data_IF_854369823450
#
_entry.id   IF_854369823450
#
_cell.length_a   1.000
_cell.length_b   1.000
_cell.length_c   1.000
_cell.angle_alpha   90.00
_cell.angle_beta   90.00
_cell.angle_gamma   90.00
#
_symmetry.space_group_name_H-M   'P 1'
#
loop_
_entity.id
_entity.type
_entity.pdbx_description
1 polymer ?
#
# COMPACT_ATOMS: atom_id res chain seq x y z
N UNK A 1 -12.69 0.45 13.52
CA UNK A 1 -12.35 0.15 11.79
C UNK A 1 -11.50 0.54 11.22
N UNK A 2 -10.37 0.02 10.99
CA UNK A 2 -9.68 0.73 10.15
C UNK A 2 -9.90 -0.09 8.39
N UNK A 3 -9.70 1.39 7.42
CA UNK A 3 -9.30 0.55 5.99
C UNK A 3 -7.99 1.43 5.54
N UNK A 4 -6.87 -0.04 5.08
CA UNK A 4 -6.29 1.15 4.49
C UNK A 4 -6.14 0.95 3.25
N UNK A 5 -5.40 1.98 2.13
CA UNK A 5 -5.86 2.10 1.14
C UNK A 5 -4.44 2.48 0.29
N UNK A 6 -4.87 1.99 -0.93
CA UNK A 6 -3.34 2.53 -1.87
C UNK A 6 -3.96 3.56 -3.04
N UNK A 7 -3.40 4.55 -3.20
CA UNK A 7 -3.81 5.78 -3.90
C UNK A 7 -2.50 6.37 -3.97
N UNK A 8 -2.20 6.04 -5.62
CA UNK A 8 -0.68 7.28 -6.06
C UNK A 8 -1.03 8.57 -6.21
N UNK A 9 -2.51 8.98 -7.08
CA UNK A 9 -2.54 10.15 -7.27
C UNK A 9 -3.57 10.95 -6.73
N UNK A 10 -4.75 9.95 -6.14
CA UNK A 10 -5.65 10.90 -5.00
C UNK A 10 -7.37 9.93 -5.59
N UNK A 11 -7.14 9.90 -6.83
CA UNK A 11 -8.57 8.99 -7.31
C UNK A 11 -9.06 8.09 -6.19
N UNK A 12 -8.56 6.95 -6.06
CA UNK A 12 -8.87 5.87 -5.42
C UNK A 12 -9.27 6.75 -3.50
N UNK A 13 -8.64 7.49 -3.29
CA UNK A 13 -8.15 7.88 -1.96
C UNK A 13 -9.97 8.84 -1.77
N UNK A 14 -10.44 9.55 -2.72
CA UNK A 14 -10.93 10.74 -2.90
C UNK A 14 -12.57 9.48 -2.40
N UNK A 15 -12.74 8.27 -3.47
CA UNK A 15 -13.79 7.58 -3.39
C UNK A 15 -13.86 6.79 -1.81
N UNK A 16 -13.09 6.29 -1.33
CA UNK A 16 -12.43 5.52 -0.11
C UNK A 16 -13.07 6.72 1.19
N UNK A 17 -12.34 7.50 0.91
CA UNK A 17 -13.30 8.80 1.88
C UNK A 17 -14.59 8.93 2.18
N UNK A 18 -14.97 9.14 1.28
CA UNK A 18 -16.78 8.85 0.81
C UNK A 18 -17.31 8.09 0.77
N UNK A 19 -16.91 6.79 0.73
CA UNK A 19 -17.87 5.59 0.91
C UNK A 19 -17.65 4.87 2.31
N UNK A 20 -16.44 5.07 2.78
CA UNK A 20 -16.14 4.61 4.08
C UNK A 20 -16.14 5.72 5.18
N UNK A 21 -17.31 6.35 4.80
CA UNK A 21 -17.42 7.82 6.16
C UNK A 21 -18.02 7.24 7.56
N UNK A 22 -17.08 7.29 8.88
CA UNK A 22 -17.30 6.98 10.32
C UNK A 22 -16.57 5.83 10.78
N UNK A 23 -15.55 5.64 9.15
CA UNK A 23 -14.54 4.48 9.43
C UNK A 23 -13.19 5.20 9.56
N UNK A 24 -11.96 4.59 10.32
CA UNK A 24 -10.80 5.52 10.12
C UNK A 24 -10.05 4.95 8.51
N UNK A 25 -9.81 6.35 7.90
CA UNK A 25 -9.54 5.86 6.03
C UNK A 25 -7.64 6.04 6.28
N UNK A 26 -6.80 5.02 6.00
CA UNK A 26 -5.57 5.53 5.78
C UNK A 26 -5.13 5.16 4.73
N UNK A 27 -4.63 6.39 3.90
CA UNK A 27 -4.53 6.26 2.64
C UNK A 27 -2.95 6.40 2.13
N UNK A 28 -2.33 5.33 1.55
CA UNK A 28 -0.51 5.21 1.12
C UNK A 28 -0.43 5.10 0.02
N UNK A 29 0.50 6.18 -0.30
CA UNK A 29 0.97 7.27 -1.07
C UNK A 29 2.32 6.05 -1.93
N UNK A 30 2.34 6.31 -3.14
CA UNK A 30 3.98 6.58 -3.37
C UNK A 30 4.82 6.87 -2.22
N UNK A 31 6.33 6.38 -2.11
CA UNK A 31 7.46 7.57 -1.66
C UNK A 31 7.48 8.11 -2.70
N UNK A 32 7.99 9.63 -1.61
CA UNK A 32 8.52 10.85 -2.75
C UNK A 32 10.14 10.68 -3.70
N UNK A 33 9.57 11.17 -4.34
CA UNK A 33 10.87 10.57 -5.96
C UNK A 33 10.60 9.42 -6.36
N UNK A 34 9.74 8.87 -6.76
CA UNK A 34 9.33 7.99 -7.15
C UNK A 34 9.35 8.07 -8.37
N UNK A 35 8.54 8.81 -9.21
CA UNK A 35 9.11 8.99 -10.47
C UNK A 35 10.14 10.31 -11.29
N UNK A 36 10.05 11.46 -10.46
CA UNK A 36 11.33 12.15 -10.37
C UNK A 36 11.72 12.74 -9.55
N UNK A 37 12.42 13.28 -8.91
CA UNK A 37 13.25 13.57 -7.94
C UNK A 37 12.47 14.79 -7.47
N UNK A 38 12.62 15.09 -5.70
CA UNK A 38 11.61 15.93 -5.45
C UNK A 38 10.34 16.41 -5.58
N UNK A 39 9.89 15.66 -6.12
CA UNK A 39 8.18 15.12 -6.42
C UNK A 39 7.40 14.14 -5.90
N UNK A 40 6.44 14.58 -5.80
CA UNK A 40 5.05 13.79 -5.22
C UNK A 40 4.14 13.60 -6.61
N UNK A 41 3.53 12.14 -6.49
CA UNK A 41 2.41 12.29 -7.77
C UNK A 41 1.19 12.34 -6.65
N UNK A 42 0.77 12.33 -5.30
CA UNK A 42 -0.04 12.81 -4.73
C UNK A 42 -0.39 14.23 -4.76
N UNK A 43 -0.75 15.62 -5.33
CA UNK A 43 -0.90 16.65 -5.24
C UNK A 43 -1.12 17.17 -4.38
N UNK A 44 -1.05 18.09 -3.35
CA UNK A 44 -1.43 19.03 -2.60
C UNK A 44 -2.40 19.54 -2.43
N UNK A 45 -3.12 19.60 -3.58
CA UNK A 45 -4.99 20.07 -3.80
C UNK A 45 -5.72 18.63 -3.21
N UNK A 46 -5.41 17.36 -3.94
CA UNK A 46 -5.57 16.36 -3.59
C UNK A 46 -6.05 16.02 -2.61
N UNK A 47 -4.50 15.95 -1.58
CA UNK A 47 -4.28 16.05 -0.04
C UNK A 47 -4.97 16.83 0.75
N UNK A 48 -5.22 17.80 0.47
CA UNK A 48 -6.30 18.71 0.97
C UNK A 48 -7.35 18.38 1.14
N UNK A 49 -8.01 17.77 0.16
CA UNK A 49 -9.18 17.55 -0.50
C UNK A 49 -9.60 16.00 0.37
N UNK A 50 -8.67 15.21 0.82
CA UNK A 50 -8.97 13.72 1.11
C UNK A 50 -8.63 14.06 2.79
N UNK A 51 -7.63 14.57 3.08
CA UNK A 51 -7.69 15.24 4.61
C UNK A 51 -8.78 15.94 5.14
N UNK A 52 -9.78 17.00 4.10
CA UNK A 52 -10.66 17.36 4.74
C UNK A 52 -11.85 16.45 4.97
N UNK A 53 -12.15 15.46 4.36
CA UNK A 53 -13.13 14.47 4.88
C UNK A 53 -12.56 13.59 5.71
N UNK A 54 -11.46 13.78 6.46
CA UNK A 54 -10.77 12.97 7.61
C UNK A 54 -9.86 11.72 6.87
N UNK A 55 -9.36 11.84 5.89
CA UNK A 55 -8.56 10.80 5.44
C UNK A 55 -7.10 10.96 5.84
N UNK A 56 -6.07 10.20 6.38
CA UNK A 56 -5.27 10.00 6.93
C UNK A 56 -4.20 9.34 5.62
N UNK A 57 -3.07 10.37 5.20
CA UNK A 57 -1.96 10.04 4.01
C UNK A 57 -0.71 9.69 4.57
N UNK A 58 -0.46 8.83 4.78
CA UNK A 58 1.12 8.10 4.92
C UNK A 58 1.81 7.98 3.31
N UNK A 59 2.63 8.71 3.44
CA UNK A 59 3.95 9.21 2.27
C UNK A 59 5.12 8.44 2.96
N UNK A 60 5.85 7.33 2.49
CA UNK A 60 6.55 6.38 2.89
C UNK A 60 7.55 5.31 2.18
N UNK A 61 8.83 5.13 2.70
CA UNK A 61 9.38 3.99 1.31
C UNK A 61 8.49 3.29 0.86
N UNK A 62 8.40 2.34 0.09
CA UNK A 62 7.56 0.81 0.00
C UNK A 62 8.46 -0.13 0.97
N UNK A 63 7.45 -0.71 1.38
CA UNK A 63 8.01 -1.89 2.50
C UNK A 63 8.81 -3.03 1.68
N UNK A 64 8.48 -3.21 0.52
CA UNK A 64 8.43 -4.71 -0.20
C UNK A 64 9.67 -4.33 -1.13
N UNK A 65 10.37 -3.07 -1.26
CA UNK A 65 10.86 -2.40 -2.29
C UNK A 65 12.15 -1.93 -1.47
N UNK A 66 12.24 -1.06 -0.33
CA UNK A 66 13.04 -0.73 0.79
C UNK A 66 14.54 -0.04 -0.09
N UNK A 67 15.45 -0.22 0.93
CA UNK A 67 16.92 0.28 0.09
C UNK A 67 17.68 -1.23 -0.42
N UNK A 68 16.95 -2.16 -0.77
CA UNK A 68 17.47 -3.05 -1.79
C UNK A 68 17.02 -3.12 -3.55
N UNK A 69 15.94 -2.27 -3.91
CA UNK A 69 15.87 -1.81 -4.95
C UNK A 69 17.19 -0.41 -5.43
N UNK A 70 17.76 -0.18 -4.88
CA UNK A 70 18.88 0.92 -4.87
C UNK A 70 20.50 0.02 -5.70
N UNK A 71 20.21 -1.73 -5.12
CA UNK A 71 20.83 -2.29 -5.82
C UNK A 71 20.94 -2.99 -7.61
N UNK A 72 19.72 -2.38 -7.74
CA UNK A 72 19.09 -2.68 -9.39
C UNK A 72 20.08 -1.39 -10.15
N UNK A 73 20.24 -1.88 -11.32
CA UNK A 73 20.74 -0.92 -12.34
C UNK A 73 19.61 0.05 -12.89
N UNK A 74 20.20 1.17 -12.58
CA UNK A 74 18.87 2.39 -13.23
C UNK A 74 18.31 2.08 -14.40
N UNK A 75 19.51 1.49 -15.15
CA UNK A 75 19.13 1.18 -17.07
C UNK A 75 17.98 -0.54 -17.03
N UNK A 76 18.02 -0.90 -15.82
CA UNK A 76 17.11 -2.38 -16.09
C UNK A 76 15.92 -2.60 -15.21
N UNK A 77 15.17 -3.04 -15.57
CA UNK A 77 14.00 -3.26 -15.51
C UNK A 77 14.61 -4.00 -13.72
N UNK A 78 14.49 -3.66 -12.44
CA UNK A 78 14.75 -4.52 -11.26
C UNK A 78 14.88 -5.96 -12.17
N UNK A 79 16.32 -6.79 -12.09
CA UNK A 79 16.11 -8.18 -11.84
C UNK A 79 15.10 -8.56 -10.93
N UNK A 80 14.25 -9.93 -10.75
CA UNK A 80 14.46 -10.16 -9.36
C UNK A 80 15.87 -10.72 -8.83
N UNK A 81 15.90 -10.09 -7.97
CA UNK A 81 16.92 -9.21 -6.65
C UNK A 81 16.66 -10.56 -6.25
N UNK A 82 17.93 -11.32 -5.63
CA UNK A 82 18.02 -12.14 -4.55
C UNK A 82 17.50 -11.42 -3.29
N UNK A 83 17.18 -10.16 -3.08
CA UNK A 83 16.83 -9.74 -2.12
C UNK A 83 15.83 -9.97 -1.81
N UNK A 84 15.17 -10.45 -0.16
CA UNK A 84 14.24 -11.17 0.40
C UNK A 84 12.52 -10.61 0.01
N UNK A 85 12.58 -8.99 -0.17
CA UNK A 85 11.49 -8.51 -0.75
C UNK A 85 10.52 -8.08 -1.80
N UNK A 86 11.96 -8.02 -2.98
CA UNK A 86 11.51 -8.57 -4.27
C UNK A 86 11.10 -9.94 -4.36
N UNK A 87 11.52 -10.85 -3.95
CA UNK A 87 10.72 -12.62 -3.34
C UNK A 87 9.77 -12.45 -3.31
N UNK A 88 9.59 -11.89 -1.86
CA UNK A 88 8.54 -11.80 -1.48
C UNK A 88 6.98 -11.02 -2.43
N UNK A 89 7.47 -9.94 -2.84
CA UNK A 89 6.32 -9.02 -3.59
C UNK A 89 6.36 -10.01 -5.24
N UNK A 90 7.38 -10.93 -5.52
CA UNK A 90 6.88 -11.62 -6.56
C UNK A 90 6.02 -12.79 -6.36
N UNK A 91 6.12 -13.61 -5.10
CA UNK A 91 5.24 -14.45 -4.53
C UNK A 91 4.05 -14.14 -4.65
N UNK A 92 3.89 -12.97 -3.68
CA UNK A 92 2.48 -12.43 -3.43
C UNK A 92 2.16 -11.81 -4.94
N UNK A 93 2.29 -11.28 -5.80
CA UNK A 93 2.27 -10.95 -7.49
C UNK A 93 1.67 -12.23 -7.59
N UNK A 94 1.82 -14.02 -7.82
CA UNK A 94 1.09 -14.78 -8.21
C UNK A 94 -0.37 -14.70 -7.67
N UNK A 95 -0.79 -14.23 -6.87
CA UNK A 95 -2.44 -13.41 -7.05
C UNK A 95 -2.79 -12.47 -7.21
N UNK A 96 -2.01 -12.20 -8.02
CA UNK A 96 -2.04 -10.39 -8.57
C UNK A 96 -1.66 -9.40 -7.92
N UNK A 97 -0.83 -8.00 -8.81
CA UNK A 97 -0.36 -7.50 -8.40
C UNK A 97 -1.14 -6.51 -7.15
N UNK A 98 -2.53 -6.48 -7.03
CA UNK A 98 -3.59 -6.05 -5.61
C UNK A 98 -2.99 -6.48 -4.43
N UNK A 99 -2.57 -7.76 -4.66
CA UNK A 99 -2.43 -8.61 -3.63
C UNK A 99 -1.46 -8.30 -2.40
N UNK A 100 -0.03 -7.74 -3.48
CA UNK A 100 0.96 -8.06 -3.34
C UNK A 100 1.25 -6.47 -2.38
N UNK A 101 0.47 -5.20 -2.66
CA UNK A 101 -0.07 -4.01 -2.69
C UNK A 101 -0.44 -3.80 -1.30
N UNK A 102 -1.74 -5.22 -0.71
CA UNK A 102 -2.64 -4.57 0.36
C UNK A 102 -1.63 -5.05 1.07
N UNK A 103 -0.95 -6.03 1.12
CA UNK A 103 0.00 -6.75 2.18
C UNK A 103 1.34 -5.61 2.73
N UNK A 104 1.89 -4.54 1.57
CA UNK A 104 2.52 -3.65 1.61
C UNK A 104 2.24 -2.36 2.87
N UNK A 105 1.06 -1.80 1.81
CA UNK A 105 0.48 -0.62 2.43
C UNK A 105 -0.05 -0.94 3.96
N UNK A 106 -0.59 -2.41 4.13
CA UNK A 106 -1.01 -2.63 5.40
C UNK A 106 0.43 -2.33 6.55
N UNK A 107 1.19 -3.18 6.07
CA UNK A 107 2.69 -2.89 6.86
C UNK A 107 3.26 -2.18 7.12
N UNK A 108 3.64 -1.04 5.70
CA UNK A 108 3.77 0.54 6.08
C UNK A 108 2.78 1.14 7.06
N UNK A 109 1.56 1.25 7.16
CA UNK A 109 0.38 1.98 7.84
C UNK A 109 0.39 1.50 9.31
N UNK A 110 1.17 -0.04 9.55
CA UNK A 110 1.74 -0.75 10.84
C UNK A 110 3.09 0.33 11.69
N UNK A 111 3.94 0.27 10.94
CA UNK A 111 5.06 0.77 11.12
C UNK A 111 4.37 2.27 11.49
N UNK A 112 3.79 3.38 10.73
CA UNK A 112 3.45 4.57 10.97
C UNK A 112 3.28 4.48 12.09
N UNK A 113 2.60 3.40 12.92
CA UNK A 113 1.64 3.56 14.03
C UNK A 113 0.00 4.29 13.50
N UNK A 114 -0.21 3.94 12.41
CA UNK A 114 -1.56 4.64 11.68
C UNK A 114 -2.58 3.43 12.33
N UNK A 115 -1.95 1.96 12.32
CA UNK A 115 -2.91 0.82 12.22
C UNK A 115 -2.27 -0.01 13.60
N UNK A 116 -3.46 -0.44 14.18
CA UNK A 116 -2.81 -1.41 15.23
C UNK A 116 -2.91 -3.21 14.58
N UNK A 117 -1.96 -3.54 15.36
CA UNK A 117 -1.60 -4.88 15.22
C UNK A 117 -2.27 -6.07 15.65
N UNK A 118 -3.24 -5.88 16.71
CA UNK A 118 -4.08 -6.26 17.40
C UNK A 118 -5.30 -6.36 16.93
N UNK A 119 -5.51 -5.99 15.68
CA UNK A 119 -7.16 -5.66 14.82
C UNK A 119 -7.04 -6.47 13.90
N UNK A 120 -8.33 -6.57 13.24
CA UNK A 120 -8.19 -6.84 11.67
C UNK A 120 -8.63 -5.56 10.73
N UNK A 121 -7.79 -5.07 10.03
CA UNK A 121 -8.41 -4.15 8.92
C UNK A 121 -8.54 -4.79 7.91
N UNK A 122 -9.64 -4.03 6.50
CA UNK A 122 -9.83 -4.34 5.21
C UNK A 122 -8.54 -3.24 4.57
N UNK A 123 -7.83 -4.12 3.77
CA UNK A 123 -6.72 -3.50 2.92
C UNK A 123 -6.71 -3.22 1.25
N UNK A 124 -6.88 -2.52 0.74
CA UNK A 124 -7.59 -2.61 -0.75
C UNK A 124 -6.28 -1.62 -1.49
N UNK A 125 -5.97 -2.54 -2.53
CA UNK A 125 -4.71 -2.15 -3.42
C UNK A 125 -5.60 -2.48 -5.17
N UNK A 126 -4.82 -2.17 -5.83
CA UNK A 126 -4.70 -2.76 -7.36
C UNK A 126 -3.17 -2.80 -8.30
N UNK A 127 -3.72 -2.69 -9.40
CA UNK A 127 -2.85 -3.06 -10.63
C UNK A 127 -2.58 -1.88 -10.92
N UNK A 128 -1.69 -1.31 -11.42
CA UNK A 128 -1.59 -0.23 -12.57
C UNK A 128 -1.61 1.11 -11.63
N UNK A 129 -3.51 0.95 -11.97
CA UNK A 129 -4.51 2.41 -11.31
C UNK A 129 -5.29 1.66 -11.17
N UNK A 130 -6.32 2.52 -9.95
CA UNK A 130 -7.31 2.58 -9.22
C UNK A 130 -7.09 1.26 -8.21
N UNK A 131 -8.50 0.01 -7.81
CA UNK A 131 -7.87 -0.54 -7.21
C UNK A 131 -9.04 -2.22 -7.25
N UNK A 132 -8.33 -2.86 -7.50
CA UNK A 132 -8.87 -4.34 -8.08
C UNK A 132 -8.93 -5.33 -6.69
N UNK A 133 -8.18 -5.74 -5.86
CA UNK A 133 -7.97 -6.11 -4.74
C UNK A 133 -8.12 -5.69 -3.41
N UNK A 134 -8.93 -6.44 -2.75
CA UNK A 134 -9.18 -6.46 -1.22
C UNK A 134 -9.20 -7.82 -0.54
N UNK A 135 -8.56 -6.98 1.11
CA UNK A 135 -8.39 -8.32 1.82
C UNK A 135 -9.01 -7.76 3.50
N UNK A 136 -9.08 -9.06 4.13
CA UNK A 136 -9.47 -8.80 5.24
C UNK A 136 -7.58 -9.38 5.92
N UNK A 137 -6.91 -8.30 6.73
CA UNK A 137 -5.83 -8.93 7.25
C UNK A 137 -5.55 -8.46 8.73
N UNK A 138 -5.01 -9.14 9.56
CA UNK A 138 -4.37 -9.11 10.78
C UNK A 138 -2.78 -8.24 10.49
N UNK A 139 -2.77 -7.10 10.37
CA UNK A 139 -1.19 -6.55 10.05
C UNK A 139 0.25 -6.70 11.16
N UNK A 140 0.88 -6.69 10.23
CA UNK A 140 2.46 -7.12 10.97
C UNK A 140 3.27 -5.83 11.06
N UNK A 141 4.27 -5.44 11.67
CA UNK A 141 5.32 -4.51 11.40
C UNK A 141 6.31 -5.10 10.42
N UNK A 142 6.56 -4.00 9.63
CA UNK A 142 7.52 -4.54 8.61
C UNK A 142 8.74 -5.96 8.76
N UNK A 143 9.38 -4.95 9.92
CA UNK A 143 10.39 -6.38 10.66
C UNK A 143 10.14 -7.46 11.17
N UNK A 144 8.46 -7.53 11.36
CA UNK A 144 8.10 -9.16 11.23
C UNK A 144 6.82 -9.13 10.21
N UNK A 145 7.76 -8.96 8.87
CA UNK A 145 6.11 -8.76 8.26
C UNK A 145 5.53 -10.31 8.01
N UNK A 146 5.92 -11.30 8.12
CA UNK A 146 5.69 -12.77 7.94
C UNK A 146 4.75 -13.30 8.96
N UNK A 147 4.95 -12.52 10.08
CA UNK A 147 3.31 -12.25 11.05
C UNK A 147 2.19 -11.87 10.91
N UNK A 148 2.55 -11.32 9.42
CA UNK A 148 1.24 -10.57 8.94
C UNK A 148 0.16 -12.05 8.65
N UNK A 149 -1.34 -12.20 8.92
CA UNK A 149 -2.06 -12.92 8.93
C UNK A 149 -3.73 -11.96 7.68
N UNK A 150 -3.59 -12.88 6.60
CA UNK A 150 -4.55 -12.45 5.46
C UNK A 150 -5.87 -13.51 6.33
N UNK A 151 -7.06 -12.85 6.47
CA UNK A 151 -7.97 -13.51 6.92
C UNK A 151 -8.87 -13.90 5.87
N UNK A 152 -9.36 -13.26 5.26
CA UNK A 152 -10.28 -13.31 4.15
C UNK A 152 -9.60 -12.77 3.01
N UNK A 153 -10.00 -13.06 1.77
CA UNK A 153 -10.15 -12.19 0.52
C UNK A 153 -11.56 -11.66 -0.04
N UNK A 154 -11.67 -10.83 -0.34
CA UNK A 154 -12.76 -10.11 -0.69
C UNK A 154 -13.35 -10.19 -2.26
N UNK A 155 -11.89 -9.62 -2.69
CA UNK A 155 -12.12 -9.55 -4.14
C UNK A 155 -10.60 -9.60 -5.17
N UNK A 156 -10.47 -10.10 -6.30
CA UNK A 156 -8.42 -10.37 -6.89
C UNK A 156 -9.64 -9.96 -7.70
N UNK A 157 -8.58 -9.91 -9.31
CA UNK A 157 -8.82 -9.84 -10.54
C UNK A 157 -8.89 -11.85 -10.73
N UNK A 158 -9.60 -11.98 -11.94
CA UNK A 158 -9.20 -13.64 -12.33
C UNK A 158 -7.90 -13.76 -13.71
N UNK A 159 -7.19 -13.82 -13.39
CA UNK A 159 -5.73 -14.10 -14.20
C UNK A 159 -5.62 -15.31 -14.78
#
# INVERSE_FOLDING_TARGET
KTIVVASTVGGTAGKAVDVFKGYKVVVVTHTAGFREPNSQEFTGENRKAVEKKGGIILTATHALGGIHRSLAPASAPPPPSQAIGDIAAMTLRTFGQGMKVCLEVAAMAADAGLVRTDEEVISIGGTGRGADTAVVLAPSYVHRFFATRVKELICKPRL
#
